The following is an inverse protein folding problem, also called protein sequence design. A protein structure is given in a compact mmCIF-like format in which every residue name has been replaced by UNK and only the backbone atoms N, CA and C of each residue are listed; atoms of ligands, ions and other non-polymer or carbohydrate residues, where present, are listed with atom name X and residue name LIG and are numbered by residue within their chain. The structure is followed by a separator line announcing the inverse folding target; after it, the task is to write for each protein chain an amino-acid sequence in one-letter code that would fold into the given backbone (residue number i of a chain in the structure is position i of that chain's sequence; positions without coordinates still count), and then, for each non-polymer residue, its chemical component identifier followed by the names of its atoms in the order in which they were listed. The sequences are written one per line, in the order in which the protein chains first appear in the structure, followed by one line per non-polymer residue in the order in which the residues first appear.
data_IF_753039064909
#
_entry.id   IF_753039064909
#
_cell.length_a   1.000
_cell.length_b   1.000
_cell.length_c   1.000
_cell.angle_alpha   90.00
_cell.angle_beta   90.00
_cell.angle_gamma   90.00
#
_symmetry.space_group_name_H-M   'P 1'
#
loop_
_entity.id
_entity.type
_entity.pdbx_description
1 polymer ?
#
# COMPACT_ATOMS: atom_id res chain seq x y z
N UNK A 1 1.66 2.22 19.28
CA UNK A 1 1.94 3.44 18.40
C UNK A 1 3.38 3.72 19.19
N UNK A 2 4.74 4.40 18.26
CA UNK A 2 5.88 5.13 18.59
C UNK A 2 5.45 5.90 19.35
N UNK A 3 6.34 6.47 20.33
CA UNK A 3 6.19 8.04 20.49
C UNK A 3 7.41 8.79 20.54
N UNK A 4 7.81 9.84 20.31
CA UNK A 4 9.00 10.51 20.19
C UNK A 4 8.71 11.49 21.11
N UNK A 5 9.90 11.91 22.19
CA UNK A 5 9.35 12.88 23.03
C UNK A 5 11.01 13.67 22.62
N UNK A 6 10.24 14.73 22.96
CA UNK A 6 12.13 15.94 22.63
C UNK A 6 11.71 17.24 24.02
N UNK A 7 12.43 17.15 24.86
CA UNK A 7 12.44 17.59 26.11
C UNK A 7 11.04 17.98 26.41
N UNK A 8 9.76 18.64 26.28
CA UNK A 8 8.73 18.72 27.13
C UNK A 8 7.75 18.39 26.12
N UNK A 9 8.02 18.01 24.91
CA UNK A 9 6.86 17.92 23.89
C UNK A 9 6.78 16.74 23.25
N UNK A 10 5.99 15.66 23.17
CA UNK A 10 5.54 14.51 22.85
C UNK A 10 4.71 14.53 21.80
N UNK A 11 4.60 13.57 20.26
CA UNK A 11 4.42 13.25 19.47
C UNK A 11 4.10 12.12 18.78
N UNK A 12 3.15 11.15 18.98
CA UNK A 12 2.42 10.27 18.98
C UNK A 12 2.30 9.38 17.65
N UNK A 13 2.95 8.41 17.25
CA UNK A 13 2.77 7.84 15.47
C UNK A 13 3.74 8.31 14.64
N UNK A 14 3.12 8.38 13.98
CA UNK A 14 4.00 8.74 12.65
C UNK A 14 3.55 10.54 11.91
N UNK A 15 2.98 11.14 12.67
CA UNK A 15 2.68 12.27 12.60
C UNK A 15 3.77 13.31 12.20
N UNK A 16 3.72 13.47 10.79
CA UNK A 16 4.82 14.22 9.65
C UNK A 16 5.07 15.92 10.05
N UNK A 17 4.00 15.96 10.59
CA UNK A 17 3.82 17.07 10.78
C UNK A 17 4.11 17.50 11.89
N UNK A 18 4.03 17.20 12.89
CA UNK A 18 3.89 17.33 14.30
C UNK A 18 5.64 17.04 14.78
N UNK A 19 6.08 15.67 13.91
CA UNK A 19 7.15 15.50 14.27
C UNK A 19 8.52 16.74 13.39
N UNK A 20 7.91 17.12 12.28
CA UNK A 20 8.41 18.40 11.41
C UNK A 20 8.44 19.18 12.88
N UNK A 21 7.55 19.51 13.26
CA UNK A 21 7.69 20.84 14.02
C UNK A 21 8.39 20.65 15.36
N UNK A 22 8.28 19.28 16.05
CA UNK A 22 9.08 19.18 17.18
C UNK A 22 10.75 18.95 17.21
N UNK A 23 10.97 18.25 15.77
CA UNK A 23 12.71 18.75 15.71
C UNK A 23 12.69 19.98 14.68
N UNK A 24 12.42 21.00 14.37
CA UNK A 24 12.38 22.44 13.87
C UNK A 24 12.91 21.96 12.57
N UNK A 25 12.37 21.20 11.58
CA UNK A 25 12.73 20.67 10.50
C UNK A 25 11.73 21.97 9.53
N UNK A 26 12.67 22.35 8.52
CA UNK A 26 12.13 23.49 7.68
C UNK A 26 11.93 22.21 6.54
N UNK A 27 10.18 21.94 6.30
CA UNK A 27 9.54 20.87 6.06
C UNK A 27 9.68 21.50 4.06
N UNK A 28 11.05 21.58 3.41
CA UNK A 28 10.98 21.16 2.15
C UNK A 28 10.05 20.49 1.72
N UNK A 29 9.01 20.73 1.19
CA UNK A 29 8.26 19.65 0.40
C UNK A 29 9.16 19.80 -1.05
N UNK A 30 10.09 18.16 -0.63
CA UNK A 30 9.95 17.73 -2.19
C UNK A 30 9.16 18.09 -3.00
N UNK A 31 9.29 18.38 -4.48
CA UNK A 31 8.69 18.33 -5.31
C UNK A 31 7.74 17.22 -5.45
N UNK A 32 6.35 17.68 -5.25
CA UNK A 32 5.25 16.11 -5.38
C UNK A 32 5.49 15.41 -6.86
N UNK A 33 5.77 13.89 -6.92
CA UNK A 33 5.95 13.05 -7.51
C UNK A 33 4.68 13.47 -8.49
N UNK A 34 5.37 13.06 -9.95
CA UNK A 34 4.12 13.06 -10.90
C UNK A 34 3.05 12.24 -10.81
N UNK A 35 1.79 12.83 -10.74
CA UNK A 35 0.58 11.71 -10.40
C UNK A 35 0.42 11.15 -11.75
N UNK A 36 1.00 11.06 -12.78
CA UNK A 36 1.05 9.81 -14.17
C UNK A 36 1.83 8.90 -13.75
N UNK A 37 2.98 8.91 -13.30
CA UNK A 37 4.00 7.95 -12.79
C UNK A 37 3.77 7.61 -11.69
N UNK A 38 2.90 7.69 -10.57
CA UNK A 38 2.53 7.56 -9.56
C UNK A 38 1.39 6.24 -9.91
N UNK A 39 0.36 6.41 -11.11
CA UNK A 39 -0.13 5.40 -11.67
C UNK A 39 -0.23 4.30 -12.55
N UNK A 40 0.71 5.12 -13.01
CA UNK A 40 1.86 3.98 -14.15
C UNK A 40 2.68 2.66 -13.14
N UNK A 41 2.97 3.66 -12.04
CA UNK A 41 4.06 2.71 -11.08
C UNK A 41 2.89 1.51 -10.41
N UNK A 42 1.36 2.04 -9.86
CA UNK A 42 0.57 1.35 -9.21
C UNK A 42 -0.26 0.46 -10.52
N UNK A 43 -0.14 0.71 -11.37
CA UNK A 43 -1.18 -0.38 -12.41
C UNK A 43 0.23 -1.94 -12.41
N UNK A 44 1.99 -1.25 -12.57
CA UNK A 44 2.47 -2.24 -12.84
C UNK A 44 2.64 -3.22 -11.52
N UNK A 45 3.11 -2.60 -10.47
CA UNK A 45 2.52 -3.07 -8.81
C UNK A 45 1.21 -3.77 -9.13
N UNK A 46 0.31 -3.26 -9.01
CA UNK A 46 -1.26 -4.26 -8.96
C UNK A 46 -0.69 -5.41 -10.02
N UNK A 47 -0.22 -4.88 -11.18
CA UNK A 47 -0.11 -6.32 -12.02
C UNK A 47 0.25 -7.61 -11.64
N UNK A 48 1.74 -7.19 -10.75
CA UNK A 48 2.46 -8.34 -10.28
C UNK A 48 1.54 -9.05 -9.53
N UNK A 49 0.95 -8.36 -8.21
CA UNK A 49 0.78 -9.03 -7.04
C UNK A 49 -0.79 -10.22 -7.46
N UNK A 50 -1.23 -9.44 -8.66
CA UNK A 50 -2.50 -10.18 -9.26
C UNK A 50 -1.83 -11.60 -9.76
N UNK A 51 -1.10 -11.16 -10.47
CA UNK A 51 -0.07 -12.55 -11.50
C UNK A 51 0.77 -13.14 -9.79
N UNK A 52 0.75 -13.09 -8.89
CA UNK A 52 1.67 -13.87 -7.71
C UNK A 52 0.31 -14.25 -6.64
N UNK A 53 -0.65 -13.72 -6.84
CA UNK A 53 -1.62 -14.29 -5.88
C UNK A 53 -1.67 -15.04 -6.71
N UNK A 54 -2.37 -15.42 -8.32
CA UNK A 54 -3.09 -16.59 -8.83
C UNK A 54 -1.67 -17.61 -8.71
N UNK A 55 -0.70 -17.68 -8.31
CA UNK A 55 0.06 -18.62 -8.26
C UNK A 55 0.10 -19.41 -6.66
N UNK A 56 -0.63 -18.72 -5.77
CA UNK A 56 -0.48 -19.22 -4.34
C UNK A 56 -1.48 -20.48 -4.78
N UNK A 57 -0.78 -21.87 -4.31
CA UNK A 57 -1.98 -23.48 -3.92
C UNK A 57 -3.02 -23.00 -3.36
N UNK A 58 -4.19 -23.51 -3.65
CA UNK A 58 -5.26 -23.65 -2.92
C UNK A 58 -5.07 -24.21 -1.64
N UNK A 59 -4.72 -25.01 -0.88
CA UNK A 59 -4.46 -25.53 -0.45
C UNK A 59 -3.48 -24.84 0.57
N UNK A 60 -2.87 -24.04 0.45
CA UNK A 60 -1.84 -23.06 0.84
C UNK A 60 -2.52 -21.63 1.11
N UNK A 61 -3.61 -21.34 0.81
CA UNK A 61 -4.16 -19.97 0.64
C UNK A 61 -4.58 -19.56 2.39
N UNK A 62 -4.73 -20.41 2.86
CA UNK A 62 -4.75 -19.98 4.75
C UNK A 62 -2.92 -20.04 5.46
N UNK A 63 -1.93 -20.37 4.51
CA UNK A 63 -0.48 -20.80 5.33
C UNK A 63 -0.17 -19.19 5.96
N UNK A 64 0.19 -19.02 7.04
CA UNK A 64 1.12 -17.90 7.35
C UNK A 64 2.37 -18.00 7.86
N UNK A 65 3.21 -17.29 7.84
CA UNK A 65 5.07 -17.23 7.77
C UNK A 65 4.91 -17.25 9.49
N UNK A 66 6.14 -17.83 9.97
CA UNK A 66 6.01 -18.24 11.60
C UNK A 66 6.24 -17.04 12.26
N UNK A 67 6.61 -15.82 11.76
CA UNK A 67 6.83 -14.68 12.54
C UNK A 67 5.22 -13.64 12.44
N UNK A 68 4.65 -14.45 11.68
CA UNK A 68 3.41 -13.27 11.35
C UNK A 68 1.85 -14.35 10.82
N UNK A 69 1.58 -14.05 11.83
CA UNK A 69 -0.07 -14.36 12.03
C UNK A 69 -1.13 -13.86 10.45
N UNK A 70 -0.57 -14.29 9.68
CA UNK A 70 -1.73 -13.55 8.24
C UNK A 70 -1.78 -14.10 7.49
N UNK A 71 -2.67 -15.23 6.79
CA UNK A 71 -2.10 -15.56 5.99
C UNK A 71 -2.72 -15.08 4.77
N UNK A 72 -1.94 -15.98 3.35
CA UNK A 72 -1.53 -16.10 2.23
C UNK A 72 -2.81 -14.76 1.81
N UNK A 73 -3.96 -15.63 1.81
CA UNK A 73 -5.06 -14.48 1.17
C UNK A 73 -5.60 -13.26 1.47
N UNK A 74 -5.06 -13.30 3.16
CA UNK A 74 -5.40 -12.09 3.75
C UNK A 74 -4.26 -10.91 3.47
N UNK A 75 -3.11 -11.27 3.22
CA UNK A 75 -2.07 -10.22 2.64
C UNK A 75 -2.34 -10.26 1.04
N UNK A 76 -2.51 -10.91 0.25
CA UNK A 76 -2.74 -10.62 -1.15
C UNK A 76 -3.96 -9.81 -1.22
N UNK A 77 -4.66 -9.92 0.02
CA UNK A 77 -6.72 -8.91 -0.17
C UNK A 77 -5.90 -7.83 0.16
N UNK A 78 -5.18 -7.73 1.47
CA UNK A 78 -4.65 -6.33 2.03
C UNK A 78 -3.79 -5.36 0.69
N UNK A 79 -2.95 -5.82 0.09
CA UNK A 79 -2.13 -5.33 -0.96
C UNK A 79 -2.94 -4.62 -1.90
N UNK A 80 -3.90 -5.77 -2.77
CA UNK A 80 -4.67 -5.01 -2.98
C UNK A 80 -6.18 -4.29 -2.87
N UNK A 81 -6.15 -4.12 -1.64
CA UNK A 81 -7.42 -3.38 -1.28
C UNK A 81 -6.84 -1.84 -1.38
N UNK A 82 -5.62 -1.74 -0.49
CA UNK A 82 -5.09 0.01 -0.08
C UNK A 82 -5.27 0.75 -1.26
N UNK A 83 -5.41 0.88 -2.59
CA UNK A 83 -5.45 1.44 -3.41
C UNK A 83 -6.50 1.88 -3.35
N UNK A 84 -7.96 1.27 -3.55
CA UNK A 84 -9.02 1.66 -2.75
C UNK A 84 -9.22 2.54 -2.21
N UNK A 85 -9.08 2.71 -0.99
CA UNK A 85 -8.83 3.17 0.38
C UNK A 85 -8.48 4.66 -0.01
N UNK A 86 -7.11 4.98 -0.60
CA UNK A 86 -6.79 5.82 -0.88
C UNK A 86 -6.93 6.67 -2.26
N UNK A 87 -7.95 5.82 -2.87
CA UNK A 87 -8.84 6.79 -4.27
C UNK A 87 -10.10 7.39 -3.24
N UNK A 88 -10.72 6.61 -2.08
CA UNK A 88 -11.93 7.25 -1.50
C UNK A 88 -11.22 8.32 -0.51
N UNK A 89 -10.04 8.04 -0.08
CA UNK A 89 -9.70 9.34 0.73
C UNK A 89 -9.57 10.66 -0.20
N UNK A 90 -8.93 10.35 -1.65
CA UNK A 90 -8.65 11.93 -2.34
C UNK A 90 -10.05 12.08 -2.38
N UNK A 91 -11.05 11.46 -2.49
CA UNK A 91 -12.65 12.00 -3.12
C UNK A 91 -13.42 12.44 -1.45
N UNK A 92 -13.47 11.85 -0.72
CA UNK A 92 -13.46 12.30 0.73
C UNK A 92 -13.31 13.22 1.64
N UNK A 93 -11.75 13.35 1.88
CA UNK A 93 -10.77 14.47 2.08
C UNK A 93 -10.79 13.90 3.67
N UNK A 94 -10.70 12.28 3.75
CA UNK A 94 -10.75 11.15 5.07
C UNK A 94 -9.90 10.34 4.65
N UNK A 95 -8.82 9.69 5.19
CA UNK A 95 -8.15 8.77 5.97
C UNK A 95 -8.13 7.64 7.51
N UNK A 96 -9.07 7.28 8.16
CA UNK A 96 -9.03 7.52 8.88
C UNK A 96 -7.76 5.56 9.38
N UNK A 97 -7.76 5.13 8.26
CA UNK A 97 -7.17 3.80 8.69
C UNK A 97 -7.60 2.51 9.61
N UNK A 98 -9.39 3.15 9.65
CA UNK A 98 -9.98 1.86 10.50
C UNK A 98 -10.45 0.36 9.72
N UNK A 99 -10.17 0.44 7.87
CA UNK A 99 -10.73 -0.16 7.38
C UNK A 99 -9.46 -1.74 7.37
N UNK A 100 -8.16 -1.25 8.55
CA UNK A 100 -6.79 -1.94 8.29
C UNK A 100 -7.59 -2.93 8.99
N UNK A 101 -8.46 -3.07 10.46
CA UNK A 101 -8.89 -3.89 11.14
C UNK A 101 -9.86 -4.99 10.51
N UNK A 102 -10.84 -4.75 9.50
CA UNK A 102 -11.27 -5.47 9.09
C UNK A 102 -10.64 -6.45 7.73
N UNK A 103 -9.39 -6.06 7.40
CA UNK A 103 -8.73 -6.97 6.52
C UNK A 103 -9.12 -8.66 6.77
N UNK A 104 -8.86 -8.67 7.79
CA UNK A 104 -9.83 -10.55 7.64
C UNK A 104 -10.92 -10.41 7.43
N UNK A 105 -11.88 -10.48 7.77
CA UNK A 105 -13.00 -10.16 7.72
C UNK A 105 -13.60 -10.15 6.04
N UNK A 106 -13.08 -9.30 5.75
CA UNK A 106 -13.42 -8.54 4.13
C UNK A 106 -12.63 -9.65 3.50
N UNK A 107 -11.27 -10.16 3.89
CA UNK A 107 -10.72 -11.10 2.98
C UNK A 107 -11.40 -12.60 2.62
N UNK A 108 -12.51 -12.86 4.06
CA UNK A 108 -13.22 -14.00 4.52
C UNK A 108 -14.25 -14.25 3.31
N UNK A 109 -14.96 -13.43 2.27
CA UNK A 109 -15.67 -13.78 1.80
C UNK A 109 -15.16 -14.37 0.16
N UNK A 110 -13.90 -13.92 0.20
CA UNK A 110 -13.22 -14.74 -0.81
C UNK A 110 -12.96 -16.43 -1.04
N UNK A 111 -13.44 -17.21 -1.86
CA UNK A 111 -13.28 -18.93 -1.31
C UNK A 111 -11.81 -19.38 -1.88
N UNK A 112 -11.05 -18.50 -2.61
CA UNK A 112 -10.48 -18.90 -3.38
C UNK A 112 -9.23 -17.89 -3.61
N UNK A 113 -8.24 -18.23 -4.47
CA UNK A 113 -7.11 -17.37 -4.95
C UNK A 113 -7.20 -16.19 -5.96
N UNK A 114 -8.41 -17.27 -6.66
CA UNK A 114 -8.80 -16.59 -8.10
C UNK A 114 -9.48 -15.40 -7.88
N UNK A 115 -11.07 -15.51 -7.29
CA UNK A 115 -11.68 -14.38 -6.73
C UNK A 115 -10.63 -13.30 -5.84
N UNK A 116 -9.28 -13.70 -4.91
CA UNK A 116 -8.56 -12.32 -4.85
C UNK A 116 -7.83 -11.78 -5.78
N UNK A 117 -7.42 -12.16 -6.94
CA UNK A 117 -6.99 -12.30 -8.08
C UNK A 117 -8.33 -11.02 -8.83
N UNK A 118 -9.53 -11.49 -8.83
CA UNK A 118 -10.20 -10.63 -10.04
C UNK A 118 -10.74 -9.28 -9.07
N UNK A 119 -11.02 -9.34 -7.76
CA UNK A 119 -10.73 -8.44 -6.91
C UNK A 119 -9.71 -7.29 -7.08
N UNK A 120 -8.27 -8.03 -7.34
CA UNK A 120 -6.91 -7.14 -7.72
C UNK A 120 -7.55 -6.49 -9.44
N UNK A 121 -7.91 -7.44 -10.38
CA UNK A 121 -8.19 -6.40 -11.51
C UNK A 121 -9.24 -5.40 -11.65
N UNK A 122 -10.38 -5.87 -10.50
CA UNK A 122 -11.21 -4.10 -10.50
C UNK A 122 -10.97 -3.28 -9.95
N UNK A 123 -9.80 -3.69 -8.91
CA UNK A 123 -8.65 -2.42 -7.85
C UNK A 123 -7.88 -1.50 -8.80
N UNK A 124 -7.35 -2.64 -9.86
CA UNK A 124 -6.54 -1.87 -10.89
C UNK A 124 -7.66 -1.13 -12.19
N UNK A 125 -8.63 -1.83 -12.28
CA UNK A 125 -9.11 -0.92 -13.29
C UNK A 125 -9.66 0.60 -12.93
N UNK A 126 -9.95 0.53 -11.65
CA UNK A 126 -10.44 2.05 -10.69
C UNK A 126 -9.45 2.98 -10.58
N UNK A 127 -7.95 2.25 -10.41
CA UNK A 127 -6.51 3.06 -10.47
C UNK A 127 -6.68 3.44 -11.65
N UNK A 128 -6.88 2.22 -12.78
CA UNK A 128 -6.80 3.41 -14.07
C UNK A 128 -7.65 4.60 -14.91
N UNK A 129 -9.07 4.34 -13.99
CA UNK A 129 -9.94 5.48 -14.16
C UNK A 129 -9.45 6.24 -13.89
N UNK A 130 -9.36 6.05 -12.10
CA UNK A 130 -8.76 7.57 -11.61
C UNK A 130 -7.47 8.26 -12.23
N UNK A 131 -6.46 7.43 -12.68
CA UNK A 131 -5.71 8.13 -13.67
C UNK A 131 -5.68 9.52 -14.59
N UNK A 132 -7.27 9.28 -15.21
CA UNK A 132 -7.73 9.87 -15.99
C UNK A 132 -8.61 11.15 -15.58
N UNK A 133 -9.11 10.79 -14.40
CA UNK A 133 -10.03 11.50 -14.03
C UNK A 133 -9.68 12.49 -12.92
N UNK A 134 -8.21 12.26 -12.25
CA UNK A 134 -7.96 13.20 -11.28
C UNK A 134 -6.69 13.88 -11.69
N UNK A 135 -6.89 15.06 -11.65
CA UNK A 135 -5.76 16.29 -12.13
C UNK A 135 -5.31 16.49 -10.66
N UNK A 136 -4.30 17.74 -11.11
CA UNK A 136 -3.57 17.95 -9.52
C UNK A 136 -4.28 18.75 -8.98
N UNK A 137 -5.24 19.75 -9.20
CA UNK A 137 -6.73 19.74 -8.28
C UNK A 137 -6.55 19.13 -7.26
N UNK A 138 -7.20 17.81 -7.57
CA UNK A 138 -7.93 16.83 -7.02
C UNK A 138 -6.64 15.99 -6.13
N UNK A 139 -5.37 16.01 -6.74
CA UNK A 139 -4.58 15.30 -6.07
C UNK A 139 -3.54 16.03 -4.64
N UNK A 140 -3.52 17.59 -4.89
CA UNK A 140 -3.40 18.29 -3.82
C UNK A 140 -4.28 18.91 -2.92
N UNK A 141 -5.46 18.28 -2.58
CA UNK A 141 -6.40 18.92 -1.72
C UNK A 141 -6.01 17.96 -0.77
N UNK A 142 -6.05 18.99 0.93
CA UNK A 142 -5.83 18.69 1.88
C UNK A 142 -6.85 17.28 2.43
N UNK A 143 -6.43 16.62 2.58
CA UNK A 143 -6.78 15.15 3.50
C UNK A 143 -6.48 15.05 4.77
N UNK A 144 -7.64 14.46 5.68
CA UNK A 144 -7.16 14.27 6.72
C UNK A 144 -7.03 13.09 7.22
N UNK A 145 -5.77 12.67 7.39
CA UNK A 145 -5.69 11.29 7.69
C UNK A 145 -4.79 10.77 8.92
N UNK A 146 -5.13 9.78 9.62
CA UNK A 146 -4.64 9.24 10.69
C UNK A 146 -3.48 9.22 11.02
N UNK A 147 -2.49 9.90 10.63
CA UNK A 147 -1.03 10.41 10.74
C UNK A 147 -1.00 11.55 10.33
N UNK A 148 -2.00 12.26 10.29
CA UNK A 148 -1.85 14.19 10.52
C UNK A 148 -2.64 14.45 9.10
N UNK A 149 -2.25 15.29 8.27
CA UNK A 149 -2.57 16.79 7.30
C UNK A 149 -1.56 15.45 6.23
N UNK A 150 -2.53 15.51 5.26
CA UNK A 150 -1.63 14.43 4.04
C UNK A 150 -2.20 15.47 2.82
N UNK A 151 -1.98 14.89 2.05
CA UNK A 151 -2.57 15.11 0.28
C UNK A 151 -2.73 14.11 -0.49
N UNK A 152 -3.12 13.55 -1.80
CA UNK A 152 -3.42 12.79 -2.66
C UNK A 152 -2.04 12.40 -3.31
N UNK A 153 -1.42 13.00 -3.62
CA UNK A 153 0.24 12.42 -3.66
C UNK A 153 1.24 11.78 -2.47
N UNK A 154 0.71 12.43 -1.75
CA UNK A 154 1.95 11.83 -0.56
C UNK A 154 1.26 10.42 -0.08
N UNK A 155 -0.44 10.49 -0.25
CA UNK A 155 -0.93 8.85 0.29
C UNK A 155 -1.04 8.06 -1.08
N UNK A 156 -0.94 8.93 -2.02
CA UNK A 156 -0.52 7.83 -3.47
C UNK A 156 0.52 6.79 -3.20
N UNK A 157 1.65 8.34 -2.93
CA UNK A 157 3.00 7.71 -3.25
C UNK A 157 3.18 6.43 -1.79
N UNK A 158 2.65 6.75 -0.76
CA UNK A 158 2.99 6.25 0.62
C UNK A 158 2.51 4.70 0.52
N UNK A 159 1.25 4.68 0.00
CA UNK A 159 0.37 3.59 -0.27
C UNK A 159 1.29 2.62 -1.60
N UNK A 160 1.62 3.49 -2.73
CA UNK A 160 2.48 2.49 -3.83
C UNK A 160 3.49 2.05 -3.31
N UNK A 161 4.66 2.68 -2.07
CA UNK A 161 5.47 2.09 -1.33
C UNK A 161 5.35 1.03 -0.97
N UNK A 162 4.43 1.09 0.18
CA UNK A 162 3.76 -0.06 0.64
C UNK A 162 3.40 -1.45 0.02
N UNK A 163 2.57 -1.55 -0.88
CA UNK A 163 2.31 -2.33 -1.93
C UNK A 163 3.58 -2.59 -2.52
N UNK A 164 4.14 -1.62 -3.66
CA UNK A 164 5.88 -2.50 -3.45
C UNK A 164 6.52 -3.20 -2.77
N UNK A 165 6.42 -2.94 -1.19
CA UNK A 165 7.41 -3.68 -0.35
C UNK A 165 6.74 -5.13 -0.31
N UNK A 166 5.21 -5.04 0.00
CA UNK A 166 4.25 -5.87 0.37
C UNK A 166 4.64 -7.39 -1.10
N UNK A 167 4.87 -6.65 -2.36
CA UNK A 167 4.79 -7.38 -3.31
C UNK A 167 6.09 -8.23 -2.87
N UNK A 168 7.45 -8.27 -2.89
CA UNK A 168 8.34 -8.36 -2.32
C UNK A 168 8.65 -9.41 -1.27
N UNK A 169 7.49 -9.14 0.01
CA UNK A 169 7.03 -10.50 0.46
C UNK A 169 7.01 -11.26 0.08
N UNK A 170 5.68 -11.23 -0.80
CA UNK A 170 4.13 -12.09 -1.54
C UNK A 170 5.56 -13.00 -1.79
N UNK A 171 6.64 -12.47 -2.89
CA UNK A 171 7.36 -13.15 -3.38
C UNK A 171 8.44 -14.45 -2.43
N UNK A 172 9.19 -13.63 -1.37
CA UNK A 172 9.52 -14.47 -0.76
C UNK A 172 8.48 -15.46 -0.09
N UNK A 173 7.51 -15.18 0.40
CA UNK A 173 5.93 -16.14 1.02
C UNK A 173 6.08 -16.63 -0.02
N UNK A 174 5.67 -16.79 -1.55
CA UNK A 174 5.77 -17.64 -2.37
C UNK A 174 7.10 -18.87 -2.69
N UNK A 175 7.78 -18.70 -2.10
CA UNK A 175 9.29 -19.41 -2.35
C UNK A 175 9.30 -20.34 -0.82
N UNK A 176 8.87 -19.64 0.37
CA UNK A 176 8.74 -20.42 1.42
C UNK A 176 7.82 -21.61 1.58
N UNK A 177 6.77 -21.75 0.37
CA UNK A 177 5.78 -22.25 0.33
C UNK A 177 5.81 -23.40 -1.04
N UNK A 178 7.27 -23.24 -1.70
CA UNK A 178 7.81 -24.30 -2.79
C UNK A 178 7.46 -23.23 -3.79
N UNK A 179 6.88 -22.16 -4.11
CA UNK A 179 6.29 -21.64 -4.81
C UNK A 179 7.12 -20.34 -5.68
N UNK A 180 8.03 -20.49 -7.32
CA UNK A 180 8.92 -20.08 -7.75
C UNK A 180 8.04 -18.51 -8.69
N UNK A 181 8.44 -17.33 -7.83
CA UNK A 181 7.54 -16.23 -8.47
C UNK A 181 7.83 -16.14 -10.17
N UNK A 182 6.56 -16.34 -11.21
CA UNK A 182 6.33 -16.36 -12.07
C UNK A 182 6.39 -14.86 -12.95
N UNK A 183 7.71 -14.34 -13.52
CA UNK A 183 7.78 -12.84 -14.03
C UNK A 183 8.01 -12.20 -12.80
N UNK A 184 8.81 -12.05 -11.65
CA UNK A 184 9.03 -11.46 -10.86
C UNK A 184 9.40 -10.00 -11.26
N UNK A 185 8.72 -8.63 -10.65
CA UNK A 185 9.26 -7.71 -10.92
C UNK A 185 10.86 -7.41 -10.29
N UNK A 186 11.78 -6.61 -10.64
CA UNK A 186 13.16 -6.62 -10.69
C UNK A 186 13.53 -5.47 -10.07
N UNK A 187 14.58 -4.96 -9.24
CA UNK A 187 15.23 -3.80 -8.91
C UNK A 187 15.11 -2.13 -9.69
N UNK A 188 14.89 -2.73 -11.46
CA UNK A 188 14.76 -1.55 -12.37
C UNK A 188 13.47 -1.36 -11.76
N UNK A 189 12.31 -2.16 -11.91
CA UNK A 189 10.68 -2.12 -11.95
C UNK A 189 10.37 -1.36 -10.58
N UNK A 190 10.94 -1.23 -9.59
CA UNK A 190 10.82 -0.34 -8.23
C UNK A 190 12.04 1.18 -8.36
N UNK A 191 12.63 1.14 -9.23
CA UNK A 191 13.35 2.91 -9.34
C UNK A 191 11.95 3.76 -9.27
N UNK A 192 12.51 4.39 -8.25
CA UNK A 192 11.79 5.74 -7.73
C UNK A 192 11.13 5.29 -6.38
N UNK A 193 10.43 4.24 -6.28
CA UNK A 193 9.76 3.90 -5.18
C UNK A 193 10.85 3.33 -3.83
N UNK A 194 10.51 4.59 -2.56
CA UNK A 194 11.39 4.33 -1.65
C UNK A 194 10.81 2.91 -0.93
N UNK A 195 11.38 2.17 -0.20
CA UNK A 195 11.25 0.94 0.65
C UNK A 195 12.09 0.42 1.70
N UNK A 196 11.08 -0.07 2.63
CA UNK A 196 12.53 -0.37 3.65
C UNK A 196 13.65 -1.45 3.18
N UNK A 197 15.02 -1.04 3.34
CA UNK A 197 16.05 -1.91 2.71
C UNK A 197 15.35 -3.17 3.50
N UNK A 198 15.29 -3.61 4.60
CA UNK A 198 14.94 -5.09 5.32
C UNK A 198 13.59 -5.47 4.57
N UNK A 199 13.52 -6.80 4.18
CA UNK A 199 12.15 -7.48 4.15
C UNK A 199 11.45 -8.14 4.83
N UNK A 200 11.54 -8.26 6.13
CA UNK A 200 10.58 -8.54 7.34
C UNK A 200 11.06 -7.13 8.66
#
# INVERSE_FOLDING_TARGET
MPVTVVGKKAVSGFDRQGLSQLFQLSAKRDKPVAGAWLFESFDKILTAVIRAARQVPADLMLWTTPDRDRPLKVFCYHILADPNHVLEAIVTGKYDGNFKLTYAEAAGRFRTMEEVARFGEETRARVQRASKELGVAELDRPINGYAGMTDGHELLYSVLSHSAHHLRQLYEMLRMVGVEPVDPLGEKDFRGIQMPKDLW
#
